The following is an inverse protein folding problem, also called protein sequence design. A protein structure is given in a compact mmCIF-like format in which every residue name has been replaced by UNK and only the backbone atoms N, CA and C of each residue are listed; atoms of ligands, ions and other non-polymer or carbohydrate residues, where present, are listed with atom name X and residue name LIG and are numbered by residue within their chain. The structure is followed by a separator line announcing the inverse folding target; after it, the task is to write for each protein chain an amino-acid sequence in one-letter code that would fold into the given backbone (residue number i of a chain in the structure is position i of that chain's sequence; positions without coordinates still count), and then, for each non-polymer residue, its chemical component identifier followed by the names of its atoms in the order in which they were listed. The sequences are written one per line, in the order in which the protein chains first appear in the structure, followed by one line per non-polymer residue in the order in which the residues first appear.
data_IF_337016122234
#
_entry.id   IF_337016122234
#
_cell.length_a   1.000
_cell.length_b   1.000
_cell.length_c   1.000
_cell.angle_alpha   90.00
_cell.angle_beta   90.00
_cell.angle_gamma   90.00
#
_symmetry.space_group_name_H-M   'P 1'
#
loop_
_entity.id
_entity.type
_entity.pdbx_description
1 polymer ?
#
# COMPACT_ATOMS: atom_id res chain seq x y z
N UNK A 1 -5.08 -10.35 2.77
CA UNK A 1 -3.96 -10.13 1.60
C UNK A 1 -4.57 -9.39 0.80
N UNK A 2 -5.85 -9.70 -0.51
CA UNK A 2 -6.06 -9.59 -1.98
C UNK A 2 -7.04 -8.33 -1.17
N UNK A 3 -7.49 -8.12 -0.05
CA UNK A 3 -8.54 -6.28 0.22
C UNK A 3 -7.97 -5.24 0.50
N UNK A 4 -6.52 -5.39 0.84
CA UNK A 4 -5.70 -4.68 1.28
C UNK A 4 -5.24 -4.07 -0.11
N UNK A 5 -4.83 -4.74 -0.98
CA UNK A 5 -3.99 -4.31 -2.40
C UNK A 5 -5.23 -4.08 -3.25
N UNK A 6 -6.57 -4.16 -2.95
CA UNK A 6 -7.63 -3.50 -3.13
C UNK A 6 -7.60 -1.57 -3.15
N UNK A 7 -6.77 -1.51 -1.70
CA UNK A 7 -7.29 0.15 -1.24
C UNK A 7 -6.07 0.74 -2.00
N UNK A 8 -6.39 2.10 -2.11
CA UNK A 8 -5.51 2.98 -2.80
C UNK A 8 -4.51 3.16 -1.87
N UNK A 9 -4.13 3.26 -0.54
CA UNK A 9 -4.19 3.81 0.30
C UNK A 9 -2.69 2.57 1.24
N UNK A 10 -3.03 1.36 1.15
CA UNK A 10 -2.13 0.11 1.55
C UNK A 10 -0.61 0.06 1.06
N UNK A 11 0.47 0.21 1.42
CA UNK A 11 1.67 -0.21 0.75
C UNK A 11 1.42 -1.87 0.74
N UNK A 12 2.17 -2.51 -0.47
CA UNK A 12 2.77 -4.24 -0.40
C UNK A 12 3.60 -4.50 0.38
N UNK A 13 4.40 -3.74 1.14
CA UNK A 13 5.80 -4.34 2.02
C UNK A 13 5.09 -5.26 3.56
N UNK A 14 4.12 -4.64 3.99
CA UNK A 14 3.59 -4.59 5.19
C UNK A 14 2.77 -5.74 4.85
N UNK A 15 2.06 -6.01 3.53
CA UNK A 15 1.60 -7.44 3.22
C UNK A 15 2.27 -8.58 2.86
N UNK A 16 3.29 -8.09 2.42
CA UNK A 16 4.47 -9.55 1.98
C UNK A 16 4.86 -9.88 3.23
N UNK A 17 5.57 -8.88 4.49
CA UNK A 17 5.97 -9.21 5.85
C UNK A 17 5.26 -10.01 6.38
N UNK A 18 3.81 -9.56 6.40
CA UNK A 18 3.08 -10.30 7.35
C UNK A 18 2.95 -11.77 6.70
N UNK A 19 2.60 -12.02 5.27
CA UNK A 19 2.64 -13.47 4.64
C UNK A 19 3.84 -13.53 5.12
N UNK A 20 5.15 -13.53 4.74
CA UNK A 20 6.37 -14.45 5.44
C UNK A 20 6.10 -14.88 6.53
N UNK A 21 5.66 -13.99 7.68
CA UNK A 21 5.54 -14.47 9.18
C UNK A 21 4.61 -15.75 9.15
N UNK A 22 3.25 -15.44 8.57
CA UNK A 22 2.09 -16.07 8.69
C UNK A 22 2.50 -17.67 8.14
N UNK A 23 2.71 -17.67 6.83
CA UNK A 23 2.90 -18.77 5.87
C UNK A 23 4.54 -19.21 5.80
N UNK A 24 4.83 -18.87 6.67
CA UNK A 24 6.41 -19.71 6.96
C UNK A 24 6.07 -20.25 8.53
N UNK A 25 5.47 -19.90 9.61
CA UNK A 25 4.67 -20.51 10.77
C UNK A 25 4.25 -21.78 10.21
N UNK A 26 3.26 -21.74 9.24
CA UNK A 26 2.40 -23.07 8.75
C UNK A 26 3.14 -23.58 8.11
N UNK A 27 4.22 -23.06 7.15
CA UNK A 27 4.85 -24.25 6.66
C UNK A 27 6.03 -24.86 7.20
N UNK A 28 6.97 -24.28 8.26
CA UNK A 28 7.81 -25.11 8.41
C UNK A 28 7.23 -26.18 9.17
N UNK A 29 6.29 -26.83 9.81
CA UNK A 29 5.94 -27.71 10.29
C UNK A 29 5.65 -28.98 9.16
N UNK A 30 5.43 -28.31 7.99
CA UNK A 30 4.69 -29.33 6.96
C UNK A 30 5.69 -29.73 5.86
N UNK A 31 6.57 -28.67 5.77
CA UNK A 31 7.63 -29.29 4.91
C UNK A 31 8.71 -29.43 5.56
N UNK A 32 9.15 -29.30 6.77
CA UNK A 32 10.53 -29.51 7.38
C UNK A 32 11.72 -28.72 7.44
N UNK A 33 11.68 -27.64 6.48
CA UNK A 33 12.23 -27.10 6.27
C UNK A 33 11.93 -25.91 6.26
N UNK A 34 12.81 -24.89 6.65
CA UNK A 34 12.45 -22.77 6.76
C UNK A 34 12.28 -22.79 5.01
N UNK A 35 13.53 -22.93 4.69
CA UNK A 35 13.77 -22.27 3.13
C UNK A 35 12.29 -22.70 2.20
N UNK A 36 12.14 -23.67 2.38
CA UNK A 36 11.12 -24.82 1.13
C UNK A 36 9.91 -23.64 2.06
N UNK A 37 9.41 -23.71 3.30
CA UNK A 37 8.27 -22.96 3.45
C UNK A 37 8.63 -21.44 2.91
N UNK A 38 9.79 -20.61 3.52
CA UNK A 38 9.55 -19.04 2.68
C UNK A 38 9.45 -19.32 0.94
N UNK A 39 9.79 -20.50 0.54
CA UNK A 39 9.42 -20.45 -1.44
C UNK A 39 8.08 -20.36 -1.71
N UNK A 40 7.55 -21.53 -0.62
CA UNK A 40 5.96 -21.37 -0.84
C UNK A 40 5.10 -20.05 -0.89
N UNK A 41 5.76 -19.07 0.53
CA UNK A 41 5.22 -17.86 1.17
C UNK A 41 5.69 -17.00 -0.11
N UNK A 42 6.81 -17.22 -0.81
CA UNK A 42 6.96 -15.74 -1.44
C UNK A 42 6.02 -15.96 -2.99
N UNK A 43 6.30 -17.40 -3.45
CA UNK A 43 5.27 -18.03 -4.03
C UNK A 43 3.42 -18.09 -4.05
N UNK A 44 3.43 -17.46 -2.77
CA UNK A 44 1.88 -17.28 -2.65
C UNK A 44 1.96 -15.84 -2.58
N UNK A 45 2.75 -14.94 -2.25
CA UNK A 45 2.69 -13.72 -2.00
C UNK A 45 2.81 -12.97 -3.56
N UNK A 46 3.37 -13.02 -4.47
CA UNK A 46 3.58 -13.03 -5.35
C UNK A 46 2.11 -13.14 -6.06
N UNK A 47 2.02 -14.44 -6.30
CA UNK A 47 0.50 -14.77 -6.99
C UNK A 47 -0.74 -13.93 -6.48
N UNK A 48 -0.66 -13.35 -5.09
CA UNK A 48 -1.89 -12.82 -4.29
C UNK A 48 -1.37 -11.00 -4.91
N UNK A 49 -0.27 -10.37 -5.31
CA UNK A 49 0.38 -9.55 -6.15
C UNK A 49 -0.49 -9.69 -7.13
N UNK A 50 0.09 -10.23 -8.07
CA UNK A 50 -0.64 -10.74 -9.84
C UNK A 50 -2.17 -10.57 -9.73
N UNK A 51 -2.60 -11.50 -8.59
CA UNK A 51 -4.31 -11.48 -8.91
C UNK A 51 -4.62 -10.17 -8.51
N UNK A 52 -4.20 -9.23 -7.52
CA UNK A 52 -4.69 -8.10 -6.80
C UNK A 52 -4.36 -7.04 -8.61
N UNK A 53 -3.51 -6.94 -9.30
CA UNK A 53 -3.37 -6.16 -10.41
C UNK A 53 -4.21 -6.64 -11.46
N UNK A 54 -4.81 -7.74 -11.25
CA UNK A 54 -5.84 -8.23 -12.54
C UNK A 54 -7.23 -7.54 -11.77
N UNK A 55 -7.35 -8.03 -10.40
CA UNK A 55 -8.74 -7.57 -9.95
C UNK A 55 -8.46 -6.08 -10.30
N UNK A 56 -7.71 -5.35 -9.65
CA UNK A 56 -7.53 -3.60 -10.25
C UNK A 56 -7.80 -3.55 -11.40
N UNK A 57 -7.01 -3.92 -12.90
CA UNK A 57 -7.26 -3.96 -14.00
C UNK A 57 -9.24 -4.15 -14.51
N UNK A 58 -9.43 -5.13 -14.18
CA UNK A 58 -10.45 -5.93 -14.58
C UNK A 58 -12.11 -5.57 -14.03
N UNK A 59 -11.75 -5.84 -12.91
CA UNK A 59 -13.03 -4.88 -12.12
C UNK A 59 -13.18 -3.24 -11.86
N UNK A 60 -11.96 -2.91 -11.32
CA UNK A 60 -11.71 -1.64 -11.09
C UNK A 60 -11.90 -1.11 -12.30
N UNK A 61 -10.84 -0.87 -13.33
CA UNK A 61 -9.91 -0.04 -14.19
C UNK A 61 -11.71 -0.93 -15.56
N UNK A 62 -11.42 -1.48 -15.82
CA UNK A 62 -12.63 -2.11 -17.10
C UNK A 62 -13.90 -2.19 -16.74
N UNK A 63 -14.59 -2.64 -15.37
CA UNK A 63 -15.70 -2.69 -15.06
C UNK A 63 -16.42 -1.24 -14.89
N UNK A 64 -15.75 -0.75 -13.97
CA UNK A 64 -15.75 0.58 -12.49
C UNK A 64 -15.25 1.74 -13.57
N UNK A 65 -14.85 1.47 -14.95
CA UNK A 65 -14.22 2.74 -15.19
C UNK A 65 -14.88 3.72 -15.53
N UNK A 66 -15.95 3.62 -15.44
CA UNK A 66 -17.07 4.35 -16.49
C UNK A 66 -17.74 5.16 -15.18
N UNK A 67 -17.01 4.91 -13.51
CA UNK A 67 -17.89 6.19 -13.11
C UNK A 67 -16.75 7.04 -12.78
N UNK A 68 -17.06 8.62 -12.58
CA UNK A 68 -16.74 9.57 -12.50
C UNK A 68 -15.63 9.53 -11.24
N UNK A 69 -16.26 8.59 -9.90
CA UNK A 69 -15.21 9.04 -8.88
C UNK A 69 -13.69 7.89 -8.88
N UNK A 70 -13.70 6.97 -9.59
CA UNK A 70 -12.75 6.14 -9.98
C UNK A 70 -11.84 6.63 -10.89
N UNK A 71 -12.73 7.49 -11.79
CA UNK A 71 -10.89 8.31 -12.96
C UNK A 71 -10.99 9.66 -12.01
N UNK A 72 -11.36 10.15 -11.13
CA UNK A 72 -11.08 10.95 -10.20
C UNK A 72 -10.33 10.51 -8.95
N UNK A 73 -9.94 9.32 -8.70
CA UNK A 73 -9.24 8.66 -7.62
C UNK A 73 -8.05 8.72 -8.71
N UNK A 74 -7.79 7.93 -9.14
CA UNK A 74 -7.13 7.72 -10.46
C UNK A 74 -6.29 8.99 -11.03
N UNK A 75 -6.82 10.20 -10.66
CA UNK A 75 -6.14 11.81 -11.20
C UNK A 75 -6.26 11.84 -12.73
N UNK A 76 -7.18 11.16 -13.61
CA UNK A 76 -7.23 10.76 -14.94
C UNK A 76 -6.80 11.87 -15.84
N UNK A 77 -7.00 13.26 -15.42
CA UNK A 77 -6.92 14.54 -15.94
C UNK A 77 -5.15 15.34 -15.78
N UNK A 78 -4.87 14.50 -14.96
CA UNK A 78 -3.25 14.87 -14.27
C UNK A 78 -2.10 15.01 -15.77
N UNK A 79 -1.40 15.53 -16.07
CA UNK A 79 -0.65 15.70 -17.29
C UNK A 79 0.73 14.38 -16.44
N UNK A 80 1.06 14.25 -15.34
CA UNK A 80 1.30 12.72 -15.01
C UNK A 80 0.52 11.71 -15.29
N UNK A 81 -0.88 11.42 -15.17
CA UNK A 81 -1.70 10.34 -15.80
C UNK A 81 -1.49 10.25 -17.20
N UNK A 82 -1.51 11.57 -18.04
CA UNK A 82 -1.52 11.50 -19.59
C UNK A 82 -0.45 11.21 -19.89
N UNK A 83 0.96 11.20 -19.52
CA UNK A 83 1.77 11.25 -19.62
C UNK A 83 2.34 9.30 -19.27
N UNK A 84 1.38 8.65 -17.96
CA UNK A 84 1.70 7.27 -17.90
C UNK A 84 0.48 6.67 -19.11
N UNK A 85 -0.32 7.19 -19.51
CA UNK A 85 -1.37 6.21 -20.16
C UNK A 85 -0.71 6.20 -21.62
N UNK A 86 0.05 7.35 -22.05
CA UNK A 86 0.63 7.07 -23.39
C UNK A 86 1.86 6.03 -23.52
N UNK A 87 2.54 5.85 -22.24
CA UNK A 87 3.50 4.78 -21.80
C UNK A 87 2.76 3.72 -21.84
N UNK A 88 1.63 3.29 -21.16
CA UNK A 88 1.20 2.41 -20.79
C UNK A 88 0.21 1.56 -22.53
N UNK A 89 0.04 2.77 -23.68
CA UNK A 89 -0.50 2.23 -24.54
C UNK A 89 0.51 1.66 -25.53
N UNK A 90 1.66 1.71 -25.30
CA UNK A 90 3.26 1.57 -26.29
C UNK A 90 2.76 -0.25 -26.48
N UNK A 91 2.67 -0.13 -28.28
CA UNK A 91 2.26 -1.70 -28.66
C UNK A 91 3.80 -2.84 -28.18
N UNK A 92 4.77 -2.40 -27.19
CA UNK A 92 5.65 -3.39 -26.73
C UNK A 92 5.90 -3.16 -25.14
N UNK A 93 6.22 -4.33 -24.77
CA UNK A 93 6.81 -3.65 -23.26
C UNK A 93 8.16 -3.42 -23.17
N UNK A 94 8.26 -1.95 -23.19
CA UNK A 94 8.98 -1.36 -23.34
C UNK A 94 9.84 -1.14 -21.81
N UNK A 95 11.03 -0.96 -21.52
CA UNK A 95 11.63 -0.44 -20.03
C UNK A 95 11.25 0.35 -19.32
N UNK A 96 10.76 1.32 -19.82
CA UNK A 96 9.47 2.72 -19.19
C UNK A 96 8.44 2.12 -18.40
N UNK A 97 7.99 0.88 -19.35
CA UNK A 97 6.50 0.45 -18.92
C UNK A 97 7.02 -0.74 -18.01
N UNK A 98 7.99 -1.56 -18.06
CA UNK A 98 8.45 -2.43 -17.28
C UNK A 98 8.51 -1.26 -15.57
N UNK A 99 9.60 -0.47 -15.92
CA UNK A 99 9.56 0.37 -14.32
C UNK A 99 8.11 0.76 -13.77
N UNK A 100 7.44 1.08 -15.02
CA UNK A 100 6.17 1.99 -14.53
C UNK A 100 5.21 0.79 -13.88
N UNK A 101 5.28 -0.52 -14.31
CA UNK A 101 4.50 -1.66 -13.61
C UNK A 101 4.47 -1.74 -12.55
N UNK A 102 6.17 -2.05 -12.42
CA UNK A 102 6.98 -2.15 -11.03
C UNK A 102 7.05 -1.18 -9.77
N UNK A 103 7.62 0.17 -10.13
CA UNK A 103 7.54 1.24 -9.25
C UNK A 103 6.93 2.00 -8.98
N UNK A 104 5.86 2.21 -10.44
CA UNK A 104 4.61 3.14 -10.50
C UNK A 104 3.60 2.85 -9.20
N UNK A 105 2.77 3.87 -8.99
CA UNK A 105 1.92 4.07 -7.79
C UNK A 105 0.85 2.87 -8.35
N UNK A 106 1.12 1.83 -7.56
CA UNK A 106 0.19 0.28 -8.50
C UNK A 106 -1.12 0.40 -8.07
N UNK A 107 -1.96 1.21 -7.40
CA UNK A 107 -3.33 1.33 -7.84
C UNK A 107 -3.90 2.12 -8.39
N UNK A 108 -3.19 3.25 -8.91
CA UNK A 108 -4.06 4.19 -10.29
C UNK A 108 -2.92 3.33 -11.65
N UNK A 109 -2.00 3.21 -11.56
CA UNK A 109 -1.61 2.36 -12.64
C UNK A 109 -2.12 1.10 -13.06
N UNK A 110 -2.69 0.18 -11.80
CA UNK A 110 -3.41 -1.01 -12.46
C UNK A 110 -4.87 -0.52 -13.34
N UNK A 111 -5.18 -0.17 -12.07
CA UNK A 111 -6.54 0.67 -12.81
C UNK A 111 -6.65 1.12 -14.17
N UNK A 112 -5.74 2.32 -14.29
CA UNK A 112 -5.17 2.88 -15.52
C UNK A 112 -5.37 2.04 -16.93
N UNK A 113 -4.21 1.06 -16.97
CA UNK A 113 -4.56 -0.25 -17.41
C UNK A 113 -5.87 -0.90 -18.03
N UNK A 114 -7.01 -1.10 -16.79
CA UNK A 114 -7.96 -1.73 -17.20
C UNK A 114 -8.78 -0.10 -17.86
N UNK A 115 -9.31 0.88 -17.33
CA UNK A 115 -9.61 1.78 -18.21
C UNK A 115 -9.54 2.05 -19.55
N UNK A 116 -8.00 1.62 -20.20
CA UNK A 116 -7.71 1.85 -21.20
C UNK A 116 -7.26 0.53 -22.13
N UNK A 117 -8.18 -0.03 -21.53
CA UNK A 117 -8.42 -1.86 -22.07
C UNK A 117 -7.01 -2.59 -22.39
N UNK A 118 -6.31 -2.28 -21.49
CA UNK A 118 -5.00 -2.86 -21.88
C UNK A 118 -5.06 -4.88 -21.85
N UNK A 119 -4.55 -5.58 -22.50
CA UNK A 119 -4.45 -7.16 -22.55
C UNK A 119 -3.22 -7.29 -21.06
N UNK A 120 -4.81 -7.91 -20.73
CA UNK A 120 -3.83 -8.48 -19.06
C UNK A 120 -2.62 -9.29 -18.91
N UNK A 121 -2.68 -10.16 -19.80
CA UNK A 121 -1.11 -10.51 -20.15
C UNK A 121 0.18 -9.64 -20.03
N UNK A 122 -0.25 -8.95 -20.88
CA UNK A 122 1.23 -8.18 -21.06
C UNK A 122 1.01 -7.12 -20.10
N UNK A 123 0.34 -6.77 -19.48
CA UNK A 123 0.61 -5.98 -18.19
C UNK A 123 1.17 -6.48 -16.84
N UNK A 124 0.34 -7.87 -16.66
CA UNK A 124 0.74 -8.79 -15.64
C UNK A 124 2.85 -9.08 -15.85
N UNK A 125 2.70 -9.90 -17.47
CA UNK A 125 4.52 -9.92 -17.31
C UNK A 125 5.38 -8.94 -17.43
N UNK A 126 4.72 -7.21 -17.52
CA UNK A 126 5.28 -6.02 -17.18
C UNK A 126 5.78 -5.80 -15.99
N UNK A 127 4.59 -6.45 -14.72
CA UNK A 127 4.70 -6.40 -13.44
C UNK A 127 5.85 -7.38 -12.79
N UNK A 128 5.78 -8.52 -13.66
CA UNK A 128 6.47 -9.91 -12.59
C UNK A 128 7.88 -9.63 -12.59
N UNK A 129 8.75 -8.55 -12.69
CA UNK A 129 9.86 -8.57 -12.07
C UNK A 129 9.73 -8.14 -10.56
N UNK A 130 8.15 -7.78 -9.83
CA UNK A 130 8.47 -7.37 -8.56
C UNK A 130 8.35 -8.85 -7.54
N UNK A 131 8.56 -9.69 -8.61
CA UNK A 131 8.92 -11.18 -8.00
C UNK A 131 10.19 -10.52 -6.92
N UNK A 132 10.91 -10.18 -7.25
CA UNK A 132 12.08 -9.58 -6.43
C UNK A 132 12.07 -9.02 -5.50
N UNK A 133 11.54 -7.98 -5.70
CA UNK A 133 11.36 -6.98 -4.18
C UNK A 133 10.09 -7.80 -3.11
N UNK A 134 9.23 -8.39 -3.98
CA UNK A 134 8.30 -9.34 -3.01
C UNK A 134 9.19 -10.55 -2.01
N UNK A 135 9.67 -11.36 -2.98
CA UNK A 135 10.68 -11.84 -2.55
C UNK A 135 11.38 -11.99 -1.31
N UNK A 136 12.49 -10.70 -1.85
CA UNK A 136 13.20 -9.97 -0.48
C UNK A 136 12.34 -10.05 0.96
N UNK A 137 11.08 -8.98 0.75
CA UNK A 137 10.51 -8.50 1.93
C UNK A 137 9.52 -9.82 2.80
N UNK A 138 9.17 -11.08 1.85
CA UNK A 138 8.35 -12.13 2.32
C UNK A 138 9.36 -13.02 3.26
N UNK A 139 10.68 -13.00 2.54
CA UNK A 139 11.84 -13.73 3.59
C UNK A 139 12.13 -12.76 4.58
N UNK A 140 12.16 -11.37 4.82
CA UNK A 140 12.69 -10.65 5.77
C UNK A 140 11.51 -11.11 6.81
N UNK A 141 10.15 -11.03 6.92
CA UNK A 141 9.57 -11.66 7.58
C UNK A 141 9.24 -13.01 7.67
N UNK A 142 9.86 -14.08 7.42
CA UNK A 142 10.09 -15.56 7.75
C UNK A 142 11.12 -15.27 8.89
N UNK A 143 12.18 -14.08 8.78
CA UNK A 143 13.22 -14.26 9.28
C UNK A 143 13.04 -13.45 10.56
N UNK A 144 12.07 -12.99 10.99
CA UNK A 144 11.06 -12.64 11.87
C UNK A 144 10.59 -13.59 13.04
N UNK A 145 10.04 -14.81 12.50
CA UNK A 145 9.72 -16.46 13.26
C UNK A 145 11.52 -16.57 14.01
N UNK A 146 12.67 -16.52 13.79
CA UNK A 146 13.46 -16.82 14.32
C UNK A 146 14.76 -16.35 15.02
N UNK A 147 14.46 -14.73 14.94
CA UNK A 147 14.71 -13.81 15.91
C UNK A 147 15.51 -14.62 17.51
N UNK A 148 14.81 -15.12 17.88
CA UNK A 148 15.17 -16.00 19.54
C UNK A 148 15.99 -16.98 19.32
N UNK A 149 16.69 -17.54 17.39
CA UNK A 149 17.47 -18.74 17.73
C UNK A 149 18.99 -18.11 17.07
N UNK A 150 19.30 -16.60 17.23
CA UNK A 150 20.69 -16.17 17.33
C UNK A 150 20.81 -14.65 16.47
N UNK A 151 21.48 -14.03 16.49
CA UNK A 151 21.95 -12.31 16.00
C UNK A 151 21.95 -12.63 14.49
N UNK A 152 22.03 -13.85 13.63
CA UNK A 152 22.05 -14.17 12.14
C UNK A 152 20.60 -13.89 11.66
N UNK A 153 19.41 -14.12 12.12
CA UNK A 153 18.23 -14.09 11.95
C UNK A 153 17.59 -12.06 11.59
N UNK A 154 18.13 -11.60 12.89
CA UNK A 154 18.00 -10.20 12.59
C UNK A 154 18.15 -9.40 11.35
N UNK A 155 19.90 -9.55 11.31
CA UNK A 155 20.82 -9.34 10.29
C UNK A 155 20.06 -9.45 8.87
N UNK A 156 19.70 -10.79 9.08
CA UNK A 156 19.15 -11.32 7.93
C UNK A 156 18.01 -10.39 7.16
N UNK A 157 17.02 -10.98 8.35
CA UNK A 157 15.48 -9.87 8.17
C UNK A 157 16.10 -8.44 7.54
N UNK A 158 17.06 -7.22 8.61
CA UNK A 158 17.58 -5.98 8.32
C UNK A 158 17.81 -5.98 6.72
N UNK A 159 18.81 -7.07 6.19
CA UNK A 159 19.30 -6.92 4.80
C UNK A 159 18.60 -6.74 3.95
N UNK A 160 17.23 -8.19 4.07
CA UNK A 160 16.39 -8.42 2.99
C UNK A 160 15.50 -6.85 2.80
N UNK A 161 14.87 -6.86 3.83
CA UNK A 161 14.28 -5.39 4.07
C UNK A 161 15.21 -4.25 3.34
N UNK A 162 16.44 -3.67 3.16
CA UNK A 162 16.87 -2.84 2.81
C UNK A 162 17.35 -2.97 1.56
N UNK A 163 17.95 -3.95 0.83
CA UNK A 163 17.43 -4.90 -0.30
C UNK A 163 16.34 -4.52 -1.17
N UNK A 164 15.22 -4.95 -0.36
CA UNK A 164 13.69 -4.82 -0.83
C UNK A 164 13.11 -3.41 -1.00
N UNK A 165 13.76 -2.44 -0.11
CA UNK A 165 13.62 -1.30 -0.48
C UNK A 165 14.08 -0.50 -1.48
N UNK A 166 15.85 -1.15 -1.82
CA UNK A 166 16.46 -0.42 -2.58
C UNK A 166 16.14 -0.60 -4.06
N UNK A 167 15.61 -1.87 -3.95
CA UNK A 167 14.94 -2.51 -5.57
C UNK A 167 13.66 -1.74 -5.77
N UNK A 168 12.67 -1.47 -5.12
CA UNK A 168 11.60 -0.89 -5.33
C UNK A 168 11.59 0.85 -5.37
N UNK A 169 12.97 1.02 -4.34
CA UNK A 169 13.40 2.78 -4.94
C UNK A 169 13.49 2.84 -6.01
N UNK A 170 14.65 2.16 -6.69
CA UNK A 170 15.50 2.06 -7.52
C UNK A 170 14.12 2.32 -9.11
N UNK A 171 13.04 1.40 -9.37
CA UNK A 171 12.36 0.94 -9.86
C UNK A 171 11.10 2.18 -9.70
N UNK A 172 10.91 2.72 -8.84
CA UNK A 172 9.61 4.09 -8.14
C UNK A 172 10.79 5.63 -9.04
N UNK A 173 12.29 5.57 -8.40
CA UNK A 173 13.11 6.90 -9.39
C UNK A 173 13.07 6.27 -10.76
N UNK A 174 12.83 5.23 -11.34
CA UNK A 174 13.00 4.45 -13.04
C UNK A 174 12.02 5.47 -13.63
N UNK A 175 10.94 4.70 -12.73
CA UNK A 175 8.72 5.28 -13.28
C UNK A 175 9.08 6.80 -13.13
N UNK A 176 9.40 7.32 -12.40
CA UNK A 176 9.55 8.75 -12.36
C UNK A 176 9.98 9.42 -13.43
N UNK A 177 11.63 8.71 -13.67
CA UNK A 177 12.25 9.66 -14.62
C UNK A 177 11.81 9.39 -16.29
N UNK A 178 11.10 8.50 -16.17
CA UNK A 178 10.54 7.60 -17.47
C UNK A 178 8.82 8.37 -17.74
N UNK A 179 8.31 8.73 -16.58
CA UNK A 179 7.16 9.85 -16.99
C UNK A 179 7.07 11.12 -17.15
N UNK A 180 8.15 11.96 -16.23
CA UNK A 180 9.01 13.48 -16.28
C UNK A 180 9.37 13.30 -17.79
N UNK A 181 10.13 12.24 -18.25
CA UNK A 181 10.81 12.39 -20.08
C UNK A 181 9.55 12.57 -20.98
N UNK A 182 8.54 11.44 -20.40
CA UNK A 182 7.46 11.61 -21.80
C UNK A 182 6.81 12.98 -21.32
N UNK A 183 6.39 13.40 -19.76
CA UNK A 183 6.01 14.83 -19.81
C UNK A 183 6.43 16.38 -20.41
N UNK A 184 8.19 16.35 -20.50
CA UNK A 184 9.12 16.90 -21.53
C UNK A 184 8.82 16.71 -22.88
N UNK A 185 9.21 15.92 -23.24
CA UNK A 185 9.45 15.43 -24.65
C UNK A 185 7.99 15.21 -25.85
N UNK A 186 6.92 14.56 -24.90
CA UNK A 186 5.66 14.41 -25.66
C UNK A 186 4.73 15.57 -25.22
N UNK A 187 4.85 16.44 -24.81
CA UNK A 187 3.79 17.63 -24.23
C UNK A 187 2.37 18.13 -25.49
N UNK A 188 2.70 17.91 -26.08
CA UNK A 188 1.86 18.24 -27.25
C UNK A 188 0.40 17.35 -28.05
N UNK A 189 1.56 16.04 -27.36
CA UNK A 189 0.64 15.24 -27.24
C UNK A 189 -0.70 14.79 -26.43
N UNK A 190 0.08 15.13 -24.58
CA UNK A 190 -0.13 15.24 -23.51
C UNK A 190 -1.57 16.33 -23.20
N UNK A 191 -1.18 17.48 -24.46
CA UNK A 191 -2.32 18.53 -24.18
C UNK A 191 -3.37 18.32 -25.36
N UNK A 192 -3.11 17.49 -26.22
CA UNK A 192 -3.81 16.95 -27.30
C UNK A 192 -4.90 15.85 -26.56
N UNK A 193 -4.77 15.23 -25.28
CA UNK A 193 -5.77 14.18 -24.59
C UNK A 193 -6.58 15.26 -23.97
N UNK A 194 -7.79 15.11 -24.46
CA UNK A 194 -9.02 15.78 -24.05
C UNK A 194 -9.24 15.45 -22.59
N UNK A 195 -9.41 16.32 -21.61
CA UNK A 195 -9.76 16.12 -20.14
C UNK A 195 -11.23 15.67 -20.05
N UNK A 196 -11.42 14.79 -19.17
CA UNK A 196 -13.16 14.11 -18.73
C UNK A 196 -13.32 15.44 -18.07
N UNK A 197 -14.32 15.97 -18.96
CA UNK A 197 -15.10 16.69 -18.18
C UNK A 197 -16.16 16.58 -16.87
N UNK A 198 -16.51 15.47 -16.82
CA UNK A 198 -17.29 14.53 -15.49
C UNK A 198 -16.48 15.23 -14.23
N UNK A 199 -15.15 14.63 -14.51
CA UNK A 199 -13.97 14.80 -13.82
C UNK A 199 -13.43 15.94 -13.42
N UNK A 200 -13.34 17.03 -14.29
CA UNK A 200 -12.96 18.29 -13.93
C UNK A 200 -14.35 19.04 -13.50
N UNK A 201 -15.34 18.85 -13.77
CA UNK A 201 -16.63 19.62 -12.68
C UNK A 201 -16.35 19.06 -11.16
N UNK A 202 -16.01 17.68 -10.87
CA UNK A 202 -16.03 17.08 -9.59
C UNK A 202 -14.75 17.72 -8.74
N UNK A 203 -13.64 18.36 -9.40
CA UNK A 203 -12.45 18.96 -9.03
C UNK A 203 -12.40 19.65 -8.68
N UNK A 204 -13.11 20.50 -9.66
CA UNK A 204 -13.88 21.96 -9.32
C UNK A 204 -14.27 22.34 -8.12
N UNK A 205 -15.41 21.24 -7.87
CA UNK A 205 -16.20 21.30 -6.41
C UNK A 205 -15.52 20.70 -5.06
N UNK A 206 -14.43 19.60 -5.22
CA UNK A 206 -13.97 19.40 -4.42
C UNK A 206 -12.39 20.90 -4.34
N UNK A 207 -12.18 21.78 -5.04
CA UNK A 207 -11.04 22.40 -4.79
C UNK A 207 -12.14 23.67 -4.31
N UNK A 208 -13.20 23.70 -4.59
CA UNK A 208 -14.09 24.82 -3.74
C UNK A 208 -14.65 24.68 -2.55
N UNK A 209 -14.79 23.61 -2.11
CA UNK A 209 -14.80 22.81 -0.88
C UNK A 209 -12.98 22.97 -0.29
N UNK A 210 -12.42 22.76 -0.58
CA UNK A 210 -10.62 23.00 0.44
C UNK A 210 -10.45 23.88 0.43
N UNK A 211 -11.26 25.08 -0.71
CA UNK A 211 -10.77 26.59 0.09
C UNK A 211 -11.47 27.40 0.94
N UNK A 212 -13.08 26.86 0.64
CA UNK A 212 -14.10 26.72 1.99
C UNK A 212 -13.65 26.87 3.00
N UNK A 213 -13.13 25.38 3.49
CA UNK A 213 -12.60 24.72 4.28
C UNK A 213 -11.26 25.21 4.96
N UNK A 214 -10.40 26.05 3.76
CA UNK A 214 -8.91 26.57 3.98
C UNK A 214 -9.03 27.72 5.07
N UNK A 215 -10.14 28.75 4.73
CA UNK A 215 -10.56 29.56 5.84
C UNK A 215 -10.41 29.46 6.91
N UNK A 216 -10.99 28.17 7.81
CA UNK A 216 -11.11 27.51 8.40
C UNK A 216 -9.96 26.79 9.07
N UNK A 217 -8.85 26.67 8.40
CA UNK A 217 -7.31 26.12 8.92
C UNK A 217 -6.49 27.07 9.52
N UNK A 218 -6.94 28.21 9.26
CA UNK A 218 -6.41 29.01 10.36
C UNK A 218 -6.63 29.34 11.41
N UNK A 219 -5.96 29.09 12.61
CA UNK A 219 -5.86 29.36 13.92
C UNK A 219 -7.04 30.06 14.47
N UNK A 220 -6.85 31.43 14.87
CA UNK A 220 -7.19 33.21 14.48
C UNK A 220 -8.50 32.74 14.30
N UNK A 221 -9.25 32.17 13.19
CA UNK A 221 -10.50 32.30 12.26
C UNK A 221 -11.21 31.35 12.72
N UNK A 222 -10.86 30.38 13.75
CA UNK A 222 -10.84 28.68 14.18
C UNK A 222 -12.04 29.44 15.46
N UNK A 223 -13.87 28.80 15.83
CA UNK A 223 -14.51 29.34 16.66
C UNK A 223 -14.10 29.00 17.70
N UNK A 224 -14.25 29.75 19.12
CA UNK A 224 -13.38 29.38 20.58
C UNK A 224 -13.66 28.26 21.13
N UNK A 225 -14.89 27.58 20.48
CA UNK A 225 -14.80 26.44 21.04
C UNK A 225 -14.76 24.82 20.71
N UNK A 226 -14.10 25.05 19.49
CA UNK A 226 -13.28 24.28 18.25
C UNK A 226 -11.97 24.22 18.64
N UNK A 227 -11.06 25.68 18.97
CA UNK A 227 -10.14 25.40 19.72
C UNK A 227 -9.87 24.87 21.18
N UNK A 228 -10.96 25.06 21.88
CA UNK A 228 -11.01 24.05 22.86
C UNK A 228 -11.03 22.62 22.69
N UNK A 229 -12.06 22.32 21.98
CA UNK A 229 -12.41 20.99 21.31
C UNK A 229 -11.11 20.40 20.96
N UNK A 230 -10.20 21.27 19.92
CA UNK A 230 -9.12 20.50 19.10
C UNK A 230 -7.94 20.81 20.81
N UNK A 231 -7.33 21.83 21.17
CA UNK A 231 -6.91 21.49 22.13
C UNK A 231 -7.05 20.26 23.21
N UNK A 232 -7.82 20.33 23.85
CA UNK A 232 -8.58 19.16 25.01
C UNK A 232 -8.32 17.39 24.39
N UNK A 233 -8.69 17.36 22.56
CA UNK A 233 -8.34 16.57 21.87
C UNK A 233 -7.12 15.74 21.72
N UNK A 234 -6.35 17.06 21.48
CA UNK A 234 -4.83 16.74 21.29
C UNK A 234 -4.08 16.55 22.20
N UNK A 235 -4.44 16.59 23.59
CA UNK A 235 -3.78 16.62 24.88
C UNK A 235 -4.10 15.05 25.27
N UNK A 236 -5.51 15.12 25.02
CA UNK A 236 -5.82 13.64 25.55
C UNK A 236 -5.44 12.43 24.72
N UNK A 237 -5.09 12.94 23.20
CA UNK A 237 -4.42 11.94 22.11
C UNK A 237 -2.97 11.60 22.48
N UNK A 238 -2.31 12.72 22.90
CA UNK A 238 -0.92 13.00 23.37
C UNK A 238 -0.68 12.23 24.83
N UNK A 239 -1.71 12.18 25.58
CA UNK A 239 -1.30 11.60 27.19
C UNK A 239 -1.90 10.07 26.69
N UNK A 240 -2.37 9.46 26.01
CA UNK A 240 -3.30 8.28 25.14
C UNK A 240 -1.47 8.02 24.85
N UNK A 241 -1.09 8.41 23.68
CA UNK A 241 0.26 8.34 23.03
C UNK A 241 1.33 7.89 24.29
N UNK A 242 1.44 8.92 25.50
CA UNK A 242 2.59 8.39 26.41
C UNK A 242 2.45 7.27 27.59
N UNK A 243 1.11 7.14 27.87
CA UNK A 243 0.44 6.07 28.35
C UNK A 243 0.91 4.47 27.95
N UNK A 244 0.63 4.83 26.59
CA UNK A 244 1.10 3.26 25.91
C UNK A 244 2.52 3.24 25.51
N UNK A 245 3.33 4.57 25.43
CA UNK A 245 4.77 4.39 25.37
C UNK A 245 5.27 3.98 26.52
N UNK A 246 4.77 4.59 27.75
CA UNK A 246 5.28 3.84 28.74
C UNK A 246 4.96 2.69 29.73
N UNK A 247 3.42 2.65 29.28
CA UNK A 247 2.75 1.24 29.83
C UNK A 247 1.90 0.52 29.29
N UNK A 248 2.33 0.35 27.98
CA UNK A 248 1.69 0.04 27.12
C UNK A 248 1.72 -2.28 27.41
N UNK A 249 2.30 -2.86 28.32
CA UNK A 249 1.75 -3.73 28.73
C UNK A 249 1.10 -3.90 29.83
N UNK A 250 0.32 -2.55 30.45
CA UNK A 250 -0.27 -2.71 31.68
C UNK A 250 -1.90 -2.45 30.84
N UNK A 251 -1.38 -1.79 29.66
CA UNK A 251 -2.73 -1.42 28.48
C UNK A 251 -3.39 -2.29 27.33
N UNK A 252 -2.30 -3.16 26.62
CA UNK A 252 -2.84 -4.50 26.24
C UNK A 252 -1.95 -5.66 26.55
N UNK A 253 -2.41 -6.72 26.13
CA UNK A 253 -2.11 -8.14 25.51
C UNK A 253 -0.62 -8.08 24.97
N UNK A 254 0.46 -8.75 24.77
CA UNK A 254 1.52 -9.47 24.13
C UNK A 254 0.94 -10.69 23.32
N UNK A 255 0.26 -9.97 22.11
CA UNK A 255 0.18 -10.53 20.84
C UNK A 255 0.76 -10.54 19.58
N UNK A 256 1.74 -11.46 19.07
CA UNK A 256 2.45 -12.15 17.95
C UNK A 256 1.04 -12.33 17.14
N UNK A 257 1.74 -11.90 15.97
CA UNK A 257 1.24 -12.40 14.65
C UNK A 257 0.59 -14.40 14.66
N UNK A 258 1.48 -14.74 15.31
CA UNK A 258 1.19 -16.23 15.17
C UNK A 258 0.31 -16.75 16.49
N UNK A 259 -0.19 -15.61 16.77
CA UNK A 259 -1.25 -15.93 18.48
C UNK A 259 -2.17 -16.40 17.99
N UNK A 260 -2.61 -17.79 18.56
CA UNK A 260 -3.66 -18.64 18.38
C UNK A 260 -5.48 -17.61 18.99
N UNK A 261 -6.29 -16.87 18.08
CA UNK A 261 -7.49 -16.35 18.35
C UNK A 261 -8.04 -17.24 19.67
N UNK A 262 -8.32 -18.54 19.51
CA UNK A 262 -9.09 -19.53 20.21
C UNK A 262 -8.19 -19.94 22.13
N UNK A 263 -7.03 -19.80 21.93
CA UNK A 263 -6.59 -19.69 23.20
C UNK A 263 -5.77 -18.52 24.21
N UNK A 264 -5.94 -18.87 25.60
CA UNK A 264 -5.53 -17.61 25.83
C UNK A 264 -4.11 -16.75 25.12
N UNK A 265 -3.87 -15.26 25.24
CA UNK A 265 -5.06 -14.49 26.22
C UNK A 265 -6.53 -14.35 25.22
N UNK A 266 -6.61 -14.58 23.99
CA UNK A 266 -7.71 -13.90 23.65
C UNK A 266 -8.73 -14.63 23.68
N UNK A 267 -8.81 -15.95 23.85
CA UNK A 267 -10.10 -16.99 24.19
C UNK A 267 -11.22 -16.45 23.34
N UNK A 268 -11.21 -16.29 22.22
CA UNK A 268 -12.08 -16.36 20.85
C UNK A 268 -12.60 -15.13 21.03
N UNK A 269 -12.13 -13.57 21.85
CA UNK A 269 -12.70 -12.45 21.64
C UNK A 269 -11.19 -11.56 21.60
N UNK A 270 -11.24 -10.56 20.40
CA UNK A 270 -10.07 -9.94 20.19
C UNK A 270 -10.23 -8.72 21.24
N UNK A 271 -11.44 -8.62 21.94
CA UNK A 271 -11.69 -7.35 22.63
C UNK A 271 -10.52 -7.51 24.25
N UNK A 272 -10.32 -8.94 24.08
CA UNK A 272 -9.22 -9.22 24.97
C UNK A 272 -8.08 -8.80 25.22
N UNK A 273 -7.80 -8.31 23.78
CA UNK A 273 -6.30 -8.10 24.05
C UNK A 273 -6.16 -6.44 24.80
N UNK A 274 -7.36 -6.14 24.98
CA UNK A 274 -7.54 -4.65 26.42
C UNK A 274 -7.56 -5.01 27.38
N UNK A 275 -6.70 -4.79 28.05
CA UNK A 275 -6.21 -5.25 29.39
C UNK A 275 -7.26 -4.03 30.09
N UNK A 276 -8.08 -4.44 31.13
CA UNK A 276 -9.12 -4.01 31.51
C UNK A 276 -8.46 -3.44 33.06
N UNK A 277 -8.14 -2.64 33.57
CA UNK A 277 -9.05 -1.08 33.03
C UNK A 277 -8.50 -0.08 31.86
N UNK A 278 -6.95 -0.31 32.11
CA UNK A 278 -6.24 0.95 31.63
C UNK A 278 -5.99 1.15 30.61
N UNK A 279 -6.18 -0.48 29.99
CA UNK A 279 -6.77 -0.63 28.03
C UNK A 279 -7.83 0.99 27.26
N UNK A 280 -8.78 0.41 28.11
CA UNK A 280 -9.96 0.85 28.01
C UNK A 280 -9.97 2.59 28.58
N UNK A 281 -9.15 3.02 29.12
CA UNK A 281 -9.37 4.02 29.86
C UNK A 281 -8.33 5.34 28.72
N UNK A 282 -7.65 4.10 27.60
CA UNK A 282 -6.33 4.84 26.68
C UNK A 282 -7.24 4.93 25.24
N UNK A 283 -8.02 3.98 25.26
CA UNK A 283 -9.19 4.08 23.91
C UNK A 283 -9.91 5.30 23.44
#
# INVERSE_FOLDING_TARGET
GRLLFLTPAVPGVPVYVANGVMLGAAGMPYFGDFWIAMVWAVACAFFTKICACIFQQKVIGEMLGSRVSVRAAVGINSDVMKAIRLILQEPKLTFAKVLLLVGGPDWPTSVTTGILRQRVLAMMLGTSPVLGPVALTTIAGGCILRVSEGSTWPSLSSLFMTLAASSLGASFVGAMLAINKVVKTRKDEIDAIPDDEEVKVLDRQAEAKAEALSQFKNWEATPGVLKVLLVVGALMSYLGFCIIMAFGDLCFESIDLTTDYRKPPLNGNILNMIVYPYGWLVL
#
